data_IF_877991564561
#
_entry.id   IF_877991564561
#
_cell.length_a   1.000
_cell.length_b   1.000
_cell.length_c   1.000
_cell.angle_alpha   90.00
_cell.angle_beta   90.00
_cell.angle_gamma   90.00
#
_symmetry.space_group_name_H-M   'P 1'
#
loop_
_entity.id
_entity.type
_entity.pdbx_description
1 polymer ?
#
# COMPACT_ATOMS: atom_id res chain seq x y z
N UNK A 1 10.28 -6.12 -25.36
CA UNK A 1 9.45 -5.17 -25.34
C UNK A 1 10.14 -4.22 -24.01
N UNK A 2 10.72 -2.89 -24.25
CA UNK A 2 10.55 -2.14 -23.07
C UNK A 2 9.77 -1.52 -23.03
N UNK A 3 9.41 -1.67 -21.39
CA UNK A 3 7.62 -1.11 -20.55
C UNK A 3 7.75 0.25 -20.92
N UNK A 4 6.92 1.12 -21.82
CA UNK A 4 7.03 2.55 -21.84
C UNK A 4 5.83 2.69 -20.68
N UNK A 5 6.39 2.41 -19.57
CA UNK A 5 6.12 3.01 -17.82
C UNK A 5 6.50 4.94 -18.33
N UNK A 6 5.20 5.16 -19.01
CA UNK A 6 4.87 6.54 -19.15
C UNK A 6 4.53 6.88 -17.30
N UNK A 7 5.68 7.85 -17.20
CA UNK A 7 5.42 8.39 -15.56
C UNK A 7 4.49 8.78 -15.01
N UNK A 8 3.32 7.91 -14.81
CA UNK A 8 1.81 8.26 -15.26
C UNK A 8 1.54 8.96 -13.21
N UNK A 9 2.18 9.77 -12.83
CA UNK A 9 1.65 10.49 -11.61
C UNK A 9 2.28 10.29 -10.76
N UNK A 10 2.11 11.09 -9.44
CA UNK A 10 3.02 11.11 -8.17
C UNK A 10 1.49 10.10 -7.57
N UNK A 11 0.32 9.42 -8.00
CA UNK A 11 -0.61 8.89 -6.79
C UNK A 11 -0.41 7.37 -6.84
N UNK A 12 0.12 6.34 -8.30
CA UNK A 12 0.54 5.57 -8.16
C UNK A 12 1.57 5.07 -7.37
N UNK A 13 2.35 5.48 -7.01
CA UNK A 13 4.18 5.81 -6.05
C UNK A 13 3.43 5.91 -4.99
N UNK A 14 2.61 6.63 -4.37
CA UNK A 14 2.51 6.88 -3.29
C UNK A 14 1.38 5.56 -2.60
N UNK A 15 0.75 5.23 -3.16
CA UNK A 15 0.01 4.00 -3.26
C UNK A 15 0.49 2.88 -2.87
N UNK A 16 1.82 2.49 -3.59
CA UNK A 16 2.62 1.40 -3.31
C UNK A 16 3.11 1.62 -2.65
N UNK A 17 3.50 2.68 -2.21
CA UNK A 17 4.55 2.85 -0.80
C UNK A 17 3.66 2.50 0.50
N UNK A 18 1.93 2.96 0.71
CA UNK A 18 0.89 2.54 1.14
C UNK A 18 1.21 1.21 1.64
N UNK A 19 0.93 0.32 0.40
CA UNK A 19 0.61 -1.24 0.31
C UNK A 19 2.25 -2.07 0.94
N UNK A 20 3.20 -1.14 0.91
CA UNK A 20 4.47 -1.82 1.36
C UNK A 20 4.35 -1.43 2.61
N UNK A 21 4.11 -0.28 3.20
CA UNK A 21 3.99 0.10 4.50
C UNK A 21 2.85 -0.85 5.05
N UNK A 22 1.54 -1.29 4.61
CA UNK A 22 0.53 -1.93 5.60
C UNK A 22 1.43 -3.44 5.15
N UNK A 23 1.99 -3.74 3.99
CA UNK A 23 2.32 -5.45 4.69
C UNK A 23 3.55 -5.24 5.71
N UNK A 24 4.29 -4.90 5.80
CA UNK A 24 5.48 -4.52 7.00
C UNK A 24 4.82 -4.98 7.94
N UNK A 25 3.77 -3.79 8.03
CA UNK A 25 2.83 -3.70 9.59
C UNK A 25 2.12 -5.11 10.06
N UNK A 26 1.29 -5.74 8.91
CA UNK A 26 0.32 -6.84 8.64
C UNK A 26 1.03 -7.93 9.20
N UNK A 27 2.66 -8.13 8.74
CA UNK A 27 3.62 -8.92 8.68
C UNK A 27 4.13 -9.19 10.37
N UNK A 28 3.99 -8.18 11.00
CA UNK A 28 4.58 -7.98 12.39
C UNK A 28 3.31 -7.96 13.44
N UNK A 29 2.28 -7.83 12.82
CA UNK A 29 1.00 -7.90 13.66
C UNK A 29 0.82 -6.74 14.19
N UNK A 30 1.15 -5.57 13.49
CA UNK A 30 1.01 -4.05 14.26
C UNK A 30 -0.08 -3.46 13.57
N UNK A 31 -0.88 -2.49 14.20
CA UNK A 31 -2.20 -1.30 13.78
C UNK A 31 -1.34 -1.13 12.75
N UNK A 32 -1.75 -0.99 11.68
CA UNK A 32 -1.32 -0.30 10.60
C UNK A 32 -2.64 1.54 10.84
N UNK A 33 -2.47 2.38 11.67
CA UNK A 33 -2.61 2.90 11.40
C UNK A 33 -2.11 4.24 10.33
N UNK A 34 -3.09 5.50 9.78
CA UNK A 34 -2.39 6.71 9.45
C UNK A 34 -1.02 7.06 9.87
N UNK A 35 -0.88 6.91 11.18
CA UNK A 35 0.39 7.11 11.62
C UNK A 35 1.86 6.41 11.70
N UNK A 36 1.26 5.21 11.81
CA UNK A 36 2.16 3.97 11.98
C UNK A 36 2.62 3.59 10.27
N UNK A 37 1.66 4.42 9.67
CA UNK A 37 2.36 4.24 7.85
C UNK A 37 3.14 4.99 7.72
N UNK A 38 3.20 6.38 7.85
CA UNK A 38 3.65 7.93 7.90
C UNK A 38 5.10 7.18 8.34
N UNK A 39 5.66 6.54 9.38
CA UNK A 39 6.76 6.10 10.30
C UNK A 39 7.22 5.26 9.36
N UNK A 40 6.86 4.14 8.35
CA UNK A 40 7.12 3.35 7.82
C UNK A 40 7.82 3.65 6.24
N UNK A 41 6.69 4.66 6.46
CA UNK A 41 7.06 5.48 4.71
C UNK A 41 7.48 7.06 5.29
N UNK A 42 8.44 7.48 5.40
CA UNK A 42 8.61 9.07 5.82
C UNK A 42 8.81 10.03 4.89
N UNK A 43 8.34 9.59 3.53
CA UNK A 43 8.75 10.42 2.67
C UNK A 43 7.25 10.65 1.86
N UNK A 44 6.09 9.83 2.53
CA UNK A 44 5.04 9.64 2.16
C UNK A 44 4.08 10.97 2.89
N UNK A 45 3.89 11.98 1.87
CA UNK A 45 3.12 12.99 2.20
C UNK A 45 1.97 12.81 3.08
N UNK A 46 1.19 13.58 3.58
CA UNK A 46 0.13 13.24 4.85
C UNK A 46 -1.15 13.09 3.44
N UNK A 47 -1.28 14.45 2.57
CA UNK A 47 -2.25 14.50 1.77
C UNK A 47 -2.15 13.10 0.72
N UNK A 48 -1.12 12.87 0.06
CA UNK A 48 -0.89 11.71 -0.83
C UNK A 48 -1.09 10.45 0.12
N UNK A 49 -1.19 10.31 1.54
CA UNK A 49 -1.49 9.01 1.90
C UNK A 49 -3.09 9.19 2.52
N UNK A 50 -3.84 10.19 2.72
CA UNK A 50 -5.02 10.12 3.05
C UNK A 50 -5.71 9.92 2.15
N UNK A 51 -5.25 10.10 0.67
CA UNK A 51 -6.20 10.76 -0.52
C UNK A 51 -5.93 9.04 -1.36
N UNK A 52 -4.53 8.17 -0.91
CA UNK A 52 -3.98 7.13 -1.83
C UNK A 52 -4.66 6.22 -0.59
N UNK A 53 -5.25 5.78 0.90
CA UNK A 53 -5.72 5.51 1.44
C UNK A 53 -7.13 4.96 1.31
N UNK A 54 -8.10 6.19 1.05
CA UNK A 54 -9.65 6.22 0.46
C UNK A 54 -9.29 5.62 -0.51
N UNK A 55 -8.57 5.64 -2.09
CA UNK A 55 -8.85 5.06 -3.16
C UNK A 55 -8.34 3.99 -2.75
N UNK A 56 -7.43 2.85 -2.00
CA UNK A 56 -7.35 1.94 -1.90
C UNK A 56 -8.31 0.93 -1.58
N UNK A 57 -9.21 1.99 -0.50
CA UNK A 57 -10.58 1.29 0.32
C UNK A 57 -11.67 1.13 -1.09
N UNK A 58 -11.54 1.71 -1.80
CA UNK A 58 -12.36 1.70 -3.08
C UNK A 58 -11.79 0.60 -4.17
N UNK A 59 -10.67 0.41 -4.60
CA UNK A 59 -10.41 0.37 -5.51
C UNK A 59 -9.31 -1.19 -5.73
N UNK A 60 -9.07 -1.72 -4.29
CA UNK A 60 -7.74 -2.60 -4.09
C UNK A 60 -8.46 -3.81 -2.46
N UNK A 61 -9.18 -3.35 -2.00
CA UNK A 61 -9.84 -4.13 -1.05
C UNK A 61 -9.34 -3.85 0.36
N UNK A 62 -9.16 -2.67 0.71
CA UNK A 62 -8.34 -2.18 1.68
C UNK A 62 -9.45 -1.94 2.96
N UNK A 63 -9.36 -2.54 4.20
CA UNK A 63 -10.85 -3.12 5.01
C UNK A 63 -10.20 -1.87 5.80
N UNK A 64 -10.58 -0.51 6.33
CA UNK A 64 -10.32 0.47 7.23
C UNK A 64 -11.41 -0.42 8.45
N UNK A 65 -10.98 -0.47 9.79
CA UNK A 65 -11.20 -0.81 11.41
C UNK A 65 -11.09 -0.14 12.29
N UNK A 66 -11.84 0.33 13.16
CA UNK A 66 -11.93 0.99 14.73
C UNK A 66 -10.73 0.80 15.23
N UNK A 67 -9.12 1.30 15.50
CA UNK A 67 -8.14 0.60 16.29
C UNK A 67 -9.12 0.31 17.58
N UNK A 68 -8.93 -1.06 18.47
CA UNK A 68 -9.29 -1.39 19.61
C UNK A 68 -8.79 -0.44 20.75
N UNK A 69 -9.73 -0.04 21.65
CA UNK A 69 -9.55 1.26 22.74
C UNK A 69 -9.06 2.21 22.24
N UNK A 70 -9.30 2.88 20.78
CA UNK A 70 -9.19 4.39 20.29
C UNK A 70 -10.16 4.26 19.30
N UNK A 71 -11.43 4.29 19.35
CA UNK A 71 -12.44 4.02 18.17
C UNK A 71 -12.31 5.24 16.93
N UNK A 72 -11.79 6.14 17.52
CA UNK A 72 -11.74 7.83 16.44
C UNK A 72 -10.97 7.57 15.42
N UNK A 73 -9.51 6.54 15.70
CA UNK A 73 -8.70 6.09 14.81
C UNK A 73 -8.80 4.73 14.13
N UNK A 74 -8.70 4.75 12.39
CA UNK A 74 -8.62 3.74 12.06
C UNK A 74 -7.48 3.03 11.55
N UNK A 75 -7.20 1.80 11.70
CA UNK A 75 -6.51 0.73 11.30
C UNK A 75 -6.40 0.14 10.17
N UNK A 76 -5.63 -0.02 8.89
CA UNK A 76 -5.97 -0.36 7.86
C UNK A 76 -5.24 -1.49 7.30
N UNK A 77 -6.60 -2.83 6.84
CA UNK A 77 -6.06 -4.18 6.41
C UNK A 77 -6.08 -4.19 5.28
N UNK A 78 -4.89 -4.91 4.41
CA UNK A 78 -4.93 -5.36 2.99
C UNK A 78 -6.50 -6.62 3.48
N UNK A 79 -6.82 -6.97 2.40
CA UNK A 79 -7.41 -7.70 2.18
C UNK A 79 -7.43 -9.62 2.00
N UNK A 80 -6.22 -9.36 1.12
CA UNK A 80 -4.86 -10.93 1.29
C UNK A 80 -4.69 -11.07 2.97
N UNK A 81 -4.67 -10.37 3.45
CA UNK A 81 -4.37 -10.38 5.25
C UNK A 81 -5.13 -11.02 6.14
N UNK A 82 -6.05 -10.13 5.80
CA UNK A 82 -7.79 -10.39 6.08
C UNK A 82 -8.30 -11.68 6.10
N UNK A 83 -7.96 -12.29 4.95
CA UNK A 83 -7.88 -13.71 4.19
C UNK A 83 -7.60 -14.23 5.49
N UNK A 84 -6.40 -14.07 5.46
CA UNK A 84 -5.39 -15.19 6.33
C UNK A 84 -6.05 -15.06 7.56
N UNK A 85 -6.48 -14.16 8.08
CA UNK A 85 -7.31 -13.95 9.46
C UNK A 85 -8.80 -14.20 9.70
N UNK A 86 -9.28 -14.89 8.55
CA UNK A 86 -10.83 -15.57 8.49
C UNK A 86 -11.17 -14.81 8.04
N UNK A 87 -11.12 -13.93 7.61
CA UNK A 87 -12.38 -13.19 6.26
C UNK A 87 -12.45 -14.01 5.11
N UNK A 88 -13.66 -14.08 5.06
CA UNK A 88 -14.17 -14.96 3.69
C UNK A 88 -14.10 -14.27 2.40
N UNK A 89 -12.77 -14.19 1.59
CA UNK A 89 -12.84 -13.89 -0.17
C UNK A 89 -12.82 -14.93 -1.18
N UNK A 90 -13.47 -14.67 -1.93
CA UNK A 90 -13.46 -15.48 -3.14
C UNK A 90 -12.85 -15.75 -3.79
N UNK A 91 -11.97 -17.11 -4.18
CA UNK A 91 -10.59 -17.55 -4.71
C UNK A 91 -10.49 -15.93 -5.88
N UNK A 92 -11.21 -15.58 -6.40
CA UNK A 92 -11.32 -15.10 -7.87
C UNK A 92 -10.46 -13.20 -7.20
N UNK A 93 -11.26 -12.91 -5.86
CA UNK A 93 -10.75 -11.73 -5.40
C UNK A 93 -9.28 -12.15 -4.45
N UNK A 94 -9.32 -12.57 -3.70
CA UNK A 94 -8.10 -13.19 -3.49
C UNK A 94 -6.43 -13.24 -4.21
N UNK A 95 -6.75 -13.91 -5.80
CA UNK A 95 -5.78 -13.48 -6.89
C UNK A 95 -6.07 -12.27 -7.00
N UNK A 96 -7.34 -11.90 -7.52
CA UNK A 96 -6.92 -10.20 -7.54
C UNK A 96 -6.33 -9.15 -7.35
N UNK A 97 -6.92 -8.97 -5.76
CA UNK A 97 -5.92 -8.53 -5.11
C UNK A 97 -4.40 -8.87 -4.61
N UNK A 98 -3.87 -9.96 -4.85
CA UNK A 98 -2.55 -10.23 -4.68
C UNK A 98 -2.10 -9.72 -5.94
N UNK A 99 -2.34 -9.79 -6.45
CA UNK A 99 -1.92 -9.52 -8.24
C UNK A 99 -1.63 -8.13 -7.76
N UNK A 100 -2.40 -7.24 -7.64
CA UNK A 100 -2.91 -5.62 -7.82
C UNK A 100 -1.50 -5.12 -6.56
N UNK A 101 -1.41 -5.98 -5.25
CA UNK A 101 -0.52 -5.35 -4.60
C UNK A 101 0.84 -6.24 -4.89
N UNK A 102 1.04 -7.03 -5.45
CA UNK A 102 2.31 -7.39 -5.86
C UNK A 102 3.09 -6.43 -7.28
N UNK A 103 2.24 -6.20 -8.03
CA UNK A 103 2.17 -5.24 -9.08
C UNK A 103 2.64 -3.63 -8.63
N UNK A 104 1.88 -3.40 -7.28
CA UNK A 104 2.35 -1.94 -6.58
C UNK A 104 3.91 -1.99 -6.31
N UNK A 105 4.13 -3.10 -5.68
CA UNK A 105 5.77 -3.35 -5.06
C UNK A 105 6.51 -3.57 -6.20
N UNK A 106 5.95 -4.18 -7.47
CA UNK A 106 7.51 -4.19 -8.69
C UNK A 106 7.73 -2.74 -8.73
N UNK A 107 6.66 -2.20 -8.99
CA UNK A 107 6.60 -0.69 -9.89
C UNK A 107 6.87 0.42 -8.56
N UNK A 108 7.27 -0.17 -7.66
CA UNK A 108 7.70 0.89 -6.78
C UNK A 108 9.03 0.51 -6.54
N UNK A 109 9.17 -0.50 -6.91
CA UNK A 109 10.95 -1.70 -6.99
C UNK A 109 11.75 -0.52 -8.12
N UNK A 110 10.97 -0.78 -9.27
CA UNK A 110 11.13 -0.06 -10.37
C UNK A 110 11.27 1.41 -10.79
N UNK A 111 10.96 2.37 -9.94
CA UNK A 111 10.73 3.81 -9.19
C UNK A 111 11.61 3.40 -8.25
N UNK A 112 12.06 3.08 -7.80
CA UNK A 112 13.20 3.28 -6.58
C UNK A 112 14.80 3.41 -7.13
N UNK A 113 14.66 1.95 -8.45
CA UNK A 113 15.84 1.80 -8.90
C UNK A 113 15.90 3.22 -9.53
N UNK A 114 15.21 3.67 -10.84
CA UNK A 114 15.18 4.68 -12.07
C UNK A 114 15.82 5.94 -10.57
N UNK A 115 15.00 6.00 -9.64
CA UNK A 115 15.23 7.46 -8.95
C UNK A 115 16.98 7.40 -8.48
N UNK A 116 17.37 6.09 -8.21
CA UNK A 116 18.86 5.89 -7.54
C UNK A 116 19.91 6.21 -8.43
N UNK A 117 19.57 5.57 -9.65
CA UNK A 117 20.02 5.80 -11.22
C UNK A 117 20.58 6.95 -11.67
N UNK A 118 19.44 7.72 -11.34
CA UNK A 118 19.43 9.25 -11.09
C UNK A 118 20.06 10.02 -10.52
N UNK A 119 20.26 9.70 -9.26
CA UNK A 119 20.77 10.43 -8.03
C UNK A 119 22.82 10.03 -8.52
N UNK A 120 22.87 8.88 -8.61
CA UNK A 120 24.57 8.41 -8.61
C UNK A 120 24.86 8.33 -9.96
N UNK A 121 24.09 8.60 -11.19
CA UNK A 121 25.17 8.96 -12.45
C UNK A 121 25.07 10.31 -12.44
N UNK A 122 25.24 11.27 -11.70
CA UNK A 122 25.57 12.89 -11.45
C UNK A 122 26.69 12.91 -11.08
#
# INVERSE_FOLDING_TARGET
>A
MKSNYLAGGRKPVGQAMIIRALRALNARQEPATAGAIRRQEPSLSRSTLMAGLASLVRTAGLIPKPLEGAPSINTYTLATYSHRAGVNLSETDLRYYTRMENAALLMLSEHEQAKAAIAHGA
#
